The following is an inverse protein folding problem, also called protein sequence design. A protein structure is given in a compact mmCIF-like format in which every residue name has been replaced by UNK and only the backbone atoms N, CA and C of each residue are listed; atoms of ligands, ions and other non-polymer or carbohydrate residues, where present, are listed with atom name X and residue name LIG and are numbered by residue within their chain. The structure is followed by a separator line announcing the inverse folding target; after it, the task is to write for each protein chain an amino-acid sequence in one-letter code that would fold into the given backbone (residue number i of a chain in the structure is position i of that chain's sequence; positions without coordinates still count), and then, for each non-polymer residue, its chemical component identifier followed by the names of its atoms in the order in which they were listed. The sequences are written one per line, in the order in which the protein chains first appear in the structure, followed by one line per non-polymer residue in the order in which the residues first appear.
data_IF_523558343316
#
_entry.id   IF_523558343316
#
_cell.length_a   1.000
_cell.length_b   1.000
_cell.length_c   1.000
_cell.angle_alpha   90.00
_cell.angle_beta   90.00
_cell.angle_gamma   90.00
#
_symmetry.space_group_name_H-M   'P 1'
#
loop_
_entity.id
_entity.type
_entity.pdbx_description
1 polymer ?
#
# COMPACT_ATOMS: atom_id res chain seq x y z
N UNK A 1 13.01 -83.76 -40.48
CA UNK A 1 14.52 -83.29 -40.77
C UNK A 1 14.67 -81.78 -39.76
N UNK A 2 16.28 -82.14 -38.89
CA UNK A 2 16.09 -81.19 -37.86
C UNK A 2 16.72 -79.83 -38.72
N UNK A 3 16.55 -79.00 -38.18
CA UNK A 3 18.38 -78.37 -38.16
C UNK A 3 18.64 -77.22 -36.37
N UNK A 4 19.16 -77.30 -36.23
CA UNK A 4 19.75 -77.20 -34.83
C UNK A 4 20.02 -75.74 -34.34
N UNK A 5 19.90 -75.30 -33.51
CA UNK A 5 20.33 -73.94 -32.46
C UNK A 5 21.62 -74.03 -31.93
N UNK A 6 22.06 -73.01 -32.15
CA UNK A 6 23.55 -72.49 -31.95
C UNK A 6 23.23 -71.46 -30.69
N UNK A 7 23.27 -71.54 -29.36
CA UNK A 7 23.28 -70.78 -28.21
C UNK A 7 24.75 -70.32 -27.99
N UNK A 8 24.67 -68.73 -27.92
CA UNK A 8 25.93 -67.69 -27.74
C UNK A 8 25.89 -66.69 -26.06
N UNK A 9 26.72 -66.71 -25.72
CA UNK A 9 26.53 -66.19 -24.31
C UNK A 9 26.82 -64.79 -23.82
N UNK A 10 25.89 -64.57 -23.38
CA UNK A 10 25.30 -62.84 -22.77
C UNK A 10 26.53 -62.64 -21.99
N UNK A 11 27.37 -61.50 -22.35
CA UNK A 11 28.09 -60.88 -21.18
C UNK A 11 27.29 -59.82 -20.15
N UNK A 12 27.67 -60.38 -18.99
CA UNK A 12 27.12 -59.51 -18.13
C UNK A 12 28.19 -57.99 -18.06
N UNK A 13 27.48 -56.73 -17.97
CA UNK A 13 28.19 -55.93 -17.71
C UNK A 13 27.39 -55.05 -16.57
N UNK A 14 27.87 -55.09 -15.27
CA UNK A 14 27.12 -54.73 -14.13
C UNK A 14 26.84 -53.34 -14.41
N UNK A 15 26.04 -52.62 -14.48
CA UNK A 15 25.58 -51.52 -13.83
C UNK A 15 26.19 -51.01 -12.36
N UNK A 16 26.88 -50.10 -12.50
CA UNK A 16 27.50 -49.18 -11.27
C UNK A 16 27.07 -47.70 -11.15
N UNK A 17 26.19 -47.58 -11.97
CA UNK A 17 25.68 -46.07 -11.77
C UNK A 17 24.31 -45.71 -11.47
N UNK A 18 23.97 -46.80 -10.32
CA UNK A 18 23.01 -46.68 -9.69
C UNK A 18 22.50 -46.04 -8.27
N UNK A 19 24.05 -46.09 -7.54
CA UNK A 19 23.66 -45.66 -6.26
C UNK A 19 23.91 -44.30 -5.74
N UNK A 20 24.49 -43.07 -6.65
CA UNK A 20 24.87 -41.91 -6.58
C UNK A 20 23.63 -40.60 -6.77
N UNK A 21 22.64 -40.99 -7.75
CA UNK A 21 21.61 -40.30 -7.85
C UNK A 21 20.65 -39.82 -6.13
N UNK A 22 20.57 -40.86 -5.21
CA UNK A 22 19.80 -41.22 -4.15
C UNK A 22 20.57 -39.63 -2.99
N UNK A 23 22.30 -40.05 -3.00
CA UNK A 23 22.70 -39.20 -1.99
C UNK A 23 23.02 -37.97 -2.47
N UNK A 24 22.65 -37.38 -3.87
CA UNK A 24 22.97 -35.98 -4.40
C UNK A 24 21.39 -35.03 -3.96
N UNK A 25 20.75 -35.88 -4.19
CA UNK A 25 18.95 -35.10 -3.89
C UNK A 25 19.19 -34.96 -2.25
N UNK A 26 19.47 -35.80 -1.44
CA UNK A 26 19.84 -35.57 0.17
C UNK A 26 20.63 -34.42 0.75
N UNK A 27 21.61 -34.21 -0.15
CA UNK A 27 22.53 -33.37 0.01
C UNK A 27 22.03 -31.93 -0.30
N UNK A 28 21.21 -31.71 -0.93
CA UNK A 28 20.94 -30.56 -1.89
C UNK A 28 19.92 -30.17 -1.12
N UNK A 29 18.94 -30.85 -0.26
CA UNK A 29 18.10 -30.63 0.77
C UNK A 29 18.50 -30.23 2.14
N UNK A 30 19.69 -30.78 2.60
CA UNK A 30 20.74 -29.92 3.68
C UNK A 30 20.83 -28.96 3.92
N UNK A 31 21.58 -28.11 2.41
CA UNK A 31 22.00 -26.88 1.99
C UNK A 31 20.66 -25.74 1.89
N UNK A 32 19.83 -26.10 1.98
CA UNK A 32 18.73 -25.27 1.91
C UNK A 32 18.17 -24.42 3.11
N UNK A 33 18.81 -22.90 3.40
CA UNK A 33 18.72 -22.67 4.41
C UNK A 33 17.57 -21.84 4.36
N UNK A 34 16.82 -21.82 5.88
CA UNK A 34 15.49 -21.38 5.80
C UNK A 34 15.81 -19.69 5.40
N UNK A 35 15.10 -19.60 3.81
CA UNK A 35 15.37 -17.80 3.52
C UNK A 35 14.29 -17.62 4.60
N UNK A 36 14.28 -16.32 5.55
CA UNK A 36 13.59 -15.92 6.50
C UNK A 36 13.29 -14.84 5.20
N UNK A 37 12.16 -14.90 4.73
CA UNK A 37 11.33 -13.75 3.73
C UNK A 37 10.51 -12.09 4.87
N UNK A 38 12.22 -11.91 5.76
CA UNK A 38 11.43 -11.24 6.25
C UNK A 38 11.47 -9.51 6.06
N UNK A 39 12.17 -9.51 4.42
CA UNK A 39 12.51 -7.96 3.78
C UNK A 39 11.19 -8.56 3.00
N UNK A 40 10.42 -8.15 2.71
CA UNK A 40 9.47 -7.93 1.70
C UNK A 40 10.03 -6.41 1.29
N UNK A 41 10.32 -6.27 -0.46
CA UNK A 41 10.94 -5.17 -0.73
C UNK A 41 10.50 -4.01 -0.67
N UNK A 42 11.21 -3.06 -0.32
CA UNK A 42 10.47 -1.66 -0.06
C UNK A 42 9.88 -1.25 -1.64
N UNK A 43 8.77 -1.63 -2.42
CA UNK A 43 8.19 -1.24 -3.19
C UNK A 43 8.66 0.40 -3.33
N UNK A 44 8.71 1.13 -2.25
CA UNK A 44 8.77 2.43 -2.03
C UNK A 44 10.39 3.14 -2.06
N UNK A 45 11.32 2.28 -3.04
CA UNK A 45 12.59 2.61 -3.60
C UNK A 45 12.25 4.07 -3.72
N UNK A 46 13.69 4.99 -3.77
CA UNK A 46 13.66 6.30 -3.90
C UNK A 46 14.06 6.50 -4.99
N UNK A 47 13.65 5.60 -5.96
CA UNK A 47 13.28 5.60 -7.28
C UNK A 47 12.36 6.04 -8.17
N UNK A 48 11.73 6.93 -7.44
CA UNK A 48 10.72 7.60 -8.70
C UNK A 48 12.07 8.85 -9.20
N UNK A 49 11.90 8.87 -10.57
CA UNK A 49 12.74 9.53 -11.51
C UNK A 49 12.44 11.10 -11.52
N UNK A 50 10.89 11.20 -11.38
CA UNK A 50 10.29 12.15 -11.46
C UNK A 50 9.63 13.07 -10.57
N UNK A 51 9.89 12.73 -9.56
CA UNK A 51 9.39 13.87 -8.42
C UNK A 51 10.58 13.24 -7.13
N UNK A 52 11.57 13.95 -6.43
CA UNK A 52 12.86 13.71 -6.02
C UNK A 52 12.10 14.17 -4.34
N UNK A 53 12.85 13.46 -3.25
CA UNK A 53 12.40 13.72 -1.75
C UNK A 53 12.83 14.94 -1.81
N UNK A 54 14.07 15.82 -2.17
CA UNK A 54 13.84 17.08 -1.91
C UNK A 54 12.56 18.13 -2.55
N UNK A 55 12.33 17.86 -3.61
CA UNK A 55 11.05 18.47 -4.19
C UNK A 55 9.61 17.67 -3.51
N UNK A 56 9.34 16.99 -3.06
CA UNK A 56 8.78 16.85 -2.29
C UNK A 56 8.08 17.38 -0.73
N UNK A 57 9.53 17.87 -0.35
CA UNK A 57 9.60 18.48 0.84
C UNK A 57 9.72 19.80 0.55
N UNK A 58 9.86 20.42 -0.49
CA UNK A 58 9.67 22.19 -1.14
C UNK A 58 7.70 22.53 -0.82
N UNK A 59 7.72 21.44 -1.97
CA UNK A 59 6.19 20.93 -2.37
C UNK A 59 5.29 20.93 -0.83
N UNK A 60 5.62 20.47 0.05
CA UNK A 60 4.98 20.43 1.32
C UNK A 60 4.89 21.27 2.16
N UNK A 61 6.37 21.94 2.16
CA UNK A 61 5.98 22.79 3.23
C UNK A 61 5.53 23.90 2.44
N UNK A 62 5.38 24.29 0.88
CA UNK A 62 4.33 25.77 0.52
C UNK A 62 3.06 25.13 0.70
N UNK A 63 2.81 23.77 0.64
CA UNK A 63 1.42 23.73 0.71
C UNK A 63 0.56 24.12 2.16
N UNK A 64 1.73 23.09 3.17
CA UNK A 64 1.08 23.75 4.48
C UNK A 64 0.99 24.97 5.40
N UNK A 65 1.97 26.17 4.44
CA UNK A 65 2.09 27.47 4.60
C UNK A 65 0.27 27.80 4.02
N UNK A 66 0.15 27.64 2.67
CA UNK A 66 -1.32 27.76 2.06
C UNK A 66 -2.55 27.17 3.11
N UNK A 67 -2.00 25.78 3.33
CA UNK A 67 -3.21 25.06 4.57
C UNK A 67 -3.34 25.84 5.62
N UNK A 68 -2.29 26.23 6.45
CA UNK A 68 -1.99 27.02 7.71
C UNK A 68 -2.82 28.23 7.64
N UNK A 69 -3.59 28.64 6.47
CA UNK A 69 -4.28 30.26 6.31
C UNK A 69 -5.20 29.74 5.95
N UNK A 70 -5.84 28.54 5.79
CA UNK A 70 -7.40 28.40 4.99
C UNK A 70 -8.31 27.42 6.37
N UNK A 71 -7.43 26.92 7.00
CA UNK A 71 -7.80 26.06 8.50
C UNK A 71 -7.64 26.61 9.22
N UNK A 72 -9.13 26.36 10.94
CA UNK A 72 -9.13 26.89 12.04
C UNK A 72 -8.08 25.63 12.47
N UNK A 73 -6.93 25.82 13.01
CA UNK A 73 -6.18 25.48 14.03
C UNK A 73 -6.65 25.02 15.37
N UNK A 74 -6.24 24.04 15.88
CA UNK A 74 -6.52 23.30 17.67
C UNK A 74 -4.92 24.09 17.89
N UNK A 75 -5.01 24.67 18.56
CA UNK A 75 -4.00 25.37 19.47
C UNK A 75 -4.11 24.98 20.91
N UNK A 76 -4.10 23.58 20.92
CA UNK A 76 -3.62 23.07 22.38
C UNK A 76 -2.25 22.49 22.64
N UNK A 77 -1.43 22.87 23.56
CA UNK A 77 -0.46 22.05 23.36
C UNK A 77 0.23 20.73 23.96
N UNK A 78 -1.06 20.69 25.02
CA UNK A 78 -0.72 18.75 25.30
C UNK A 78 -1.33 18.18 24.29
N UNK A 79 -2.56 18.42 23.10
CA UNK A 79 -2.68 17.36 22.50
C UNK A 79 -1.64 17.08 21.22
N UNK A 80 -0.95 18.74 21.09
CA UNK A 80 -0.05 18.85 19.99
C UNK A 80 0.81 17.76 20.44
N UNK A 81 1.79 18.17 22.16
CA UNK A 81 2.21 17.33 22.33
C UNK A 81 2.23 15.30 22.57
N UNK A 82 0.87 15.25 22.89
CA UNK A 82 0.34 14.00 22.55
C UNK A 82 0.52 13.59 21.40
N UNK A 83 0.03 13.97 19.85
CA UNK A 83 0.32 13.73 18.49
C UNK A 83 1.52 13.33 18.59
N UNK A 84 2.32 14.39 18.43
CA UNK A 84 4.02 14.60 17.97
C UNK A 84 4.53 12.83 18.52
N UNK A 85 4.28 12.73 20.18
CA UNK A 85 4.56 11.78 20.74
C UNK A 85 4.12 10.54 20.34
N UNK A 86 2.95 10.33 20.07
CA UNK A 86 2.57 9.04 19.50
C UNK A 86 3.09 8.46 18.10
N UNK A 87 2.68 9.90 17.18
CA UNK A 87 3.45 9.45 15.69
C UNK A 87 4.70 9.12 15.90
N UNK A 88 5.62 9.99 16.30
CA UNK A 88 7.23 9.63 16.44
C UNK A 88 7.34 7.72 17.29
N UNK A 89 6.36 7.49 17.89
CA UNK A 89 6.68 6.45 18.11
C UNK A 89 6.63 4.98 17.46
N UNK A 90 5.66 5.48 16.08
CA UNK A 90 5.19 5.01 15.02
C UNK A 90 6.56 5.05 14.02
N UNK A 91 7.37 6.35 13.89
CA UNK A 91 7.90 6.34 13.31
C UNK A 91 8.95 5.82 13.30
N UNK A 92 9.49 5.45 14.32
CA UNK A 92 10.42 4.76 15.30
C UNK A 92 10.93 3.28 14.55
N UNK A 93 9.98 2.89 14.71
CA UNK A 93 9.59 1.27 14.20
C UNK A 93 8.95 1.10 12.29
N UNK A 94 8.63 2.43 11.87
CA UNK A 94 7.99 2.66 10.02
C UNK A 94 9.09 2.82 9.48
N UNK A 95 9.19 2.58 8.00
CA UNK A 95 10.17 2.51 6.98
C UNK A 95 10.05 4.03 6.60
N UNK A 96 9.63 5.07 7.58
CA UNK A 96 10.16 6.53 6.89
C UNK A 96 11.02 7.23 6.98
N UNK A 97 11.89 7.30 5.63
CA UNK A 97 13.12 7.74 5.72
C UNK A 97 13.59 8.93 6.27
N UNK A 98 12.55 9.86 5.70
CA UNK A 98 12.70 11.94 6.09
C UNK A 98 11.68 12.10 7.57
N UNK A 99 13.02 11.87 8.82
CA UNK A 99 11.64 12.04 10.09
C UNK A 99 11.95 13.56 10.22
N UNK A 100 11.81 14.43 9.34
CA UNK A 100 11.63 16.23 9.48
C UNK A 100 10.20 16.17 9.34
N UNK A 101 9.54 15.69 10.23
CA UNK A 101 8.16 15.66 10.42
C UNK A 101 7.71 16.92 10.94
N UNK A 102 6.39 17.61 10.02
CA UNK A 102 5.35 18.96 10.16
C UNK A 102 4.33 18.15 10.78
N UNK A 103 3.28 18.88 11.72
CA UNK A 103 2.51 18.73 12.36
C UNK A 103 1.45 19.96 12.21
N UNK A 104 -0.21 19.17 11.85
CA UNK A 104 -1.20 20.25 11.40
C UNK A 104 -2.18 19.65 12.23
N UNK A 105 -2.68 20.35 13.57
CA UNK A 105 -4.27 20.12 14.39
C UNK A 105 -5.13 20.91 13.66
N UNK A 106 -6.19 20.36 13.10
CA UNK A 106 -7.48 21.47 12.32
C UNK A 106 -8.89 21.12 13.41
N UNK A 107 -9.25 22.08 13.73
CA UNK A 107 -10.45 22.39 14.36
C UNK A 107 -11.49 21.75 13.49
N UNK A 108 -11.57 20.48 13.46
CA UNK A 108 -12.59 20.12 12.29
C UNK A 108 -13.50 19.08 13.24
N UNK A 109 -14.54 18.63 13.51
CA UNK A 109 -15.41 17.80 14.13
C UNK A 109 -15.03 16.29 13.45
N UNK A 110 -15.21 16.68 11.84
CA UNK A 110 -14.96 15.49 10.87
C UNK A 110 -13.73 14.22 11.38
N UNK A 111 -14.22 13.50 11.06
CA UNK A 111 -12.58 12.09 10.88
C UNK A 111 -11.65 12.24 9.60
N UNK A 112 -10.54 12.73 9.98
CA UNK A 112 -10.08 12.81 8.99
C UNK A 112 -8.56 12.62 9.58
N UNK A 113 -7.74 12.31 9.00
CA UNK A 113 -6.33 12.76 9.30
C UNK A 113 -5.44 12.38 8.19
N UNK A 114 -4.37 12.92 7.80
CA UNK A 114 -3.61 12.86 6.81
C UNK A 114 -2.07 12.58 6.67
N UNK A 115 -1.20 12.41 5.44
CA UNK A 115 0.03 12.50 5.39
C UNK A 115 0.33 13.37 4.07
N UNK A 116 0.90 14.14 4.00
CA UNK A 116 0.88 14.97 3.18
C UNK A 116 2.69 14.84 2.61
N UNK A 117 3.10 15.36 1.57
CA UNK A 117 4.39 15.52 0.71
C UNK A 117 5.38 16.23 1.50
N UNK A 118 6.40 15.64 1.95
CA UNK A 118 7.80 16.01 2.49
C UNK A 118 7.66 16.08 4.16
N UNK A 119 6.64 15.23 5.09
CA UNK A 119 6.42 14.94 6.26
C UNK A 119 5.29 15.49 6.63
N UNK A 120 4.37 15.81 6.40
CA UNK A 120 3.47 16.34 6.80
C UNK A 120 2.35 16.10 7.18
N UNK A 121 1.91 15.90 8.64
CA UNK A 121 1.02 15.03 9.27
C UNK A 121 -0.20 15.86 10.02
N UNK A 122 -1.14 15.53 9.43
CA UNK A 122 -2.67 16.34 9.88
C UNK A 122 -3.65 15.38 10.53
N UNK A 123 -4.15 16.04 11.33
CA UNK A 123 -4.67 15.44 12.45
C UNK A 123 -6.20 16.31 12.51
N UNK A 124 -7.37 15.98 12.16
CA UNK A 124 -8.36 16.53 12.74
C UNK A 124 -9.06 16.76 13.85
N UNK A 125 -9.53 17.19 14.79
CA UNK A 125 -10.06 16.95 16.54
C UNK A 125 -11.00 15.87 16.18
N UNK A 126 -11.56 15.94 15.07
CA UNK A 126 -12.81 14.51 14.88
C UNK A 126 -12.16 13.32 14.61
N UNK A 127 -10.81 12.78 14.75
CA UNK A 127 -10.04 11.74 15.29
C UNK A 127 -10.28 11.08 16.56
N UNK A 128 -10.42 12.06 17.64
CA UNK A 128 -10.10 12.14 18.87
C UNK A 128 -11.51 11.96 19.64
N UNK A 129 -12.11 12.39 18.41
CA UNK A 129 -13.73 11.83 18.82
C UNK A 129 -14.15 10.64 18.41
N UNK A 130 -13.91 10.35 17.49
CA UNK A 130 -14.44 8.64 17.10
C UNK A 130 -13.30 7.79 16.86
N UNK A 131 -12.35 7.31 17.38
CA UNK A 131 -11.51 6.31 18.10
C UNK A 131 -12.13 6.20 19.55
N UNK A 132 -11.90 5.08 19.63
CA UNK A 132 -12.51 4.43 21.44
C UNK A 132 -11.70 4.40 21.80
N UNK A 133 -10.26 3.64 21.27
CA UNK A 133 -8.91 3.49 22.13
C UNK A 133 -7.74 4.08 21.15
N UNK A 134 -6.82 3.53 22.23
CA UNK A 134 -5.29 4.69 21.62
C UNK A 134 -4.86 3.86 20.32
N UNK A 135 -5.37 2.62 20.23
CA UNK A 135 -4.64 2.00 18.80
C UNK A 135 -5.89 1.98 18.12
N UNK A 136 -7.01 2.10 18.14
CA UNK A 136 -7.64 2.87 16.62
C UNK A 136 -7.02 4.17 16.00
N UNK A 137 -7.19 5.34 17.07
CA UNK A 137 -6.00 6.55 16.82
C UNK A 137 -4.94 6.05 15.91
N UNK A 138 -3.84 5.09 16.70
CA UNK A 138 -2.45 4.50 16.06
C UNK A 138 -2.85 3.74 15.01
N UNK A 139 -3.88 3.09 14.66
CA UNK A 139 -4.06 2.91 13.08
C UNK A 139 -4.18 3.10 12.21
N UNK A 140 -4.93 4.38 12.36
CA UNK A 140 -5.23 5.47 11.12
C UNK A 140 -4.05 6.14 11.03
N UNK A 141 -3.12 6.66 11.82
CA UNK A 141 -1.63 6.92 11.41
C UNK A 141 -0.37 6.54 11.16
N UNK A 142 -0.76 5.05 11.90
CA UNK A 142 0.09 3.67 11.22
C UNK A 142 0.20 3.85 9.57
N UNK A 143 -1.35 3.39 8.84
CA UNK A 143 -1.70 4.21 7.51
C UNK A 143 -1.04 5.04 6.83
N UNK A 144 -1.50 6.54 7.40
CA UNK A 144 -1.14 7.64 7.15
C UNK A 144 0.54 7.64 6.77
N UNK A 145 1.29 6.99 7.92
CA UNK A 145 2.53 7.01 7.73
C UNK A 145 3.46 5.83 6.68
N UNK A 146 2.22 4.96 6.02
CA UNK A 146 2.65 4.24 5.60
C UNK A 146 2.33 4.44 3.95
N UNK A 147 1.41 5.55 3.98
CA UNK A 147 1.67 5.94 3.00
C UNK A 147 2.76 6.93 2.37
N UNK A 148 3.24 7.78 3.88
CA UNK A 148 4.35 8.31 3.52
C UNK A 148 5.52 7.88 2.89
N UNK A 149 5.65 6.82 4.05
CA UNK A 149 6.99 5.64 3.64
C UNK A 149 7.24 5.15 2.24
N UNK A 150 5.83 4.75 1.77
CA UNK A 150 5.88 4.30 0.07
C UNK A 150 5.95 5.20 -0.66
N UNK A 151 5.84 6.53 0.00
CA UNK A 151 5.77 7.63 -1.05
C UNK A 151 4.50 7.59 -2.78
N UNK A 152 3.68 7.28 -1.93
CA UNK A 152 2.32 6.98 -2.74
C UNK A 152 2.19 7.98 -3.56
N UNK A 153 2.41 9.59 -3.07
CA UNK A 153 1.87 10.31 -3.53
C UNK A 153 3.00 10.46 -5.15
N UNK A 154 4.18 10.28 -4.96
CA UNK A 154 5.12 10.66 -5.68
C UNK A 154 4.82 9.36 -6.70
N UNK A 155 4.61 8.18 -6.52
CA UNK A 155 4.29 7.37 -7.20
C UNK A 155 2.98 7.21 -8.08
N UNK A 156 2.17 8.16 -7.27
CA UNK A 156 0.92 8.35 -8.16
C UNK A 156 1.20 9.13 -9.46
N UNK A 157 1.65 10.73 -8.89
CA UNK A 157 2.66 11.64 -9.94
C UNK A 157 2.98 10.66 -11.22
N UNK A 158 3.99 9.88 -10.73
CA UNK A 158 4.59 9.04 -12.04
C UNK A 158 3.47 8.24 -12.72
N UNK A 159 2.58 7.78 -11.94
CA UNK A 159 1.64 6.87 -12.72
C UNK A 159 0.84 7.82 -13.66
N UNK A 160 0.64 8.71 -13.14
CA UNK A 160 -0.12 9.42 -14.36
C UNK A 160 0.45 10.41 -15.09
N UNK A 161 1.64 10.69 -15.08
CA UNK A 161 2.30 10.78 -16.34
C UNK A 161 2.75 9.81 -17.04
N UNK A 162 3.12 8.65 -16.88
CA UNK A 162 3.05 7.69 -17.44
C UNK A 162 1.78 7.26 -18.59
N UNK A 163 0.65 7.73 -18.16
CA UNK A 163 -0.69 7.16 -18.44
C UNK A 163 -0.92 8.25 -19.58
N UNK A 164 -0.11 9.85 -19.66
CA UNK A 164 -0.71 10.43 -20.42
C UNK A 164 0.03 10.58 -22.08
N UNK A 165 0.78 9.89 -22.40
CA UNK A 165 1.31 9.17 -23.62
C UNK A 165 0.33 8.58 -24.49
N UNK A 166 0.10 6.97 -23.85
CA UNK A 166 -0.95 6.49 -24.73
C UNK A 166 -2.29 6.86 -24.38
N UNK A 167 -2.85 7.80 -23.28
CA UNK A 167 -4.20 8.30 -23.90
C UNK A 167 -4.02 9.45 -24.79
N UNK A 168 -2.78 10.63 -25.19
CA UNK A 168 -2.59 11.19 -25.99
C UNK A 168 -2.94 10.31 -27.61
N UNK A 169 -2.08 9.48 -27.47
CA UNK A 169 -2.12 8.73 -28.58
C UNK A 169 -3.53 8.09 -29.29
N UNK A 170 -4.41 7.21 -28.06
CA UNK A 170 -5.07 6.85 -28.42
C UNK A 170 -6.53 7.86 -28.84
N UNK A 171 -6.36 9.24 -28.13
CA UNK A 171 -7.39 10.43 -28.29
C UNK A 171 -7.10 10.29 -29.95
N UNK A 172 -5.80 11.05 -30.66
CA UNK A 172 -5.49 10.75 -31.53
C UNK A 172 -5.99 9.84 -33.02
N UNK A 173 -5.90 9.06 -32.63
CA UNK A 173 -6.31 7.48 -32.79
C UNK A 173 -8.04 7.64 -33.06
N UNK A 174 -8.50 7.68 -32.31
CA UNK A 174 -9.92 7.60 -32.25
C UNK A 174 -10.50 9.14 -33.14
N UNK A 175 -9.96 10.17 -33.16
CA UNK A 175 -10.05 11.92 -34.20
C UNK A 175 -10.04 10.99 -35.81
N UNK A 176 -8.77 10.18 -35.95
CA UNK A 176 -8.36 10.00 -37.26
C UNK A 176 -9.71 8.92 -37.53
N UNK A 177 -10.07 7.70 -36.74
CA UNK A 177 -11.11 6.71 -37.24
C UNK A 177 -12.45 7.76 -37.27
N UNK A 178 -12.81 8.70 -36.45
CA UNK A 178 -13.52 9.68 -37.21
C UNK A 178 -13.91 10.19 -38.13
N UNK A 179 -12.61 10.65 -38.05
CA UNK A 179 -12.26 11.36 -40.22
C UNK A 179 -12.42 10.73 -40.96
N UNK A 180 -11.98 9.56 -40.43
CA UNK A 180 -12.51 8.59 -42.11
C UNK A 180 -13.46 7.84 -42.13
N UNK A 181 -14.71 8.48 -41.92
CA UNK A 181 -16.54 8.05 -41.60
C UNK A 181 -16.80 7.52 -40.79
N UNK A 182 -16.16 6.75 -39.91
CA UNK A 182 -16.56 5.69 -38.79
C UNK A 182 -16.99 6.66 -37.53
N UNK A 183 -17.31 7.61 -37.26
CA UNK A 183 -17.47 8.29 -36.62
C UNK A 183 -18.02 8.19 -35.36
N UNK A 184 -19.22 6.88 -35.06
CA UNK A 184 -19.33 6.35 -33.71
C UNK A 184 -18.05 5.39 -33.53
N UNK A 185 -17.59 4.80 -33.96
CA UNK A 185 -16.36 3.50 -33.61
C UNK A 185 -15.08 4.63 -33.03
N UNK A 186 -14.93 5.99 -33.78
CA UNK A 186 -13.77 7.18 -33.08
C UNK A 186 -14.20 7.56 -31.90
N UNK A 187 -15.63 7.87 -31.93
CA UNK A 187 -15.88 7.89 -30.12
C UNK A 187 -15.93 7.27 -29.15
N UNK A 188 -16.45 5.67 -29.58
CA UNK A 188 -16.16 4.76 -28.82
C UNK A 188 -15.05 4.26 -28.37
N UNK A 189 -14.06 4.52 -28.99
CA UNK A 189 -12.58 4.33 -29.04
C UNK A 189 -11.83 5.56 -27.84
N UNK A 190 -12.36 6.83 -28.09
CA UNK A 190 -12.01 8.05 -27.32
C UNK A 190 -12.58 7.15 -26.03
N UNK A 191 -13.81 7.49 -25.62
CA UNK A 191 -14.65 6.98 -24.49
C UNK A 191 -13.67 5.75 -23.39
N UNK A 192 -13.60 4.99 -24.76
CA UNK A 192 -12.90 3.11 -23.95
C UNK A 192 -11.64 3.70 -23.60
N UNK A 193 -11.07 4.67 -24.00
CA UNK A 193 -9.64 4.95 -23.64
C UNK A 193 -9.59 5.90 -22.29
N UNK A 194 -10.49 6.42 -22.09
CA UNK A 194 -10.69 7.70 -20.95
C UNK A 194 -11.27 6.54 -20.11
N UNK A 195 -12.29 5.47 -20.43
CA UNK A 195 -13.11 4.72 -19.41
C UNK A 195 -11.43 3.54 -18.92
N UNK A 196 -10.97 3.00 -19.21
CA UNK A 196 -9.40 2.45 -19.23
C UNK A 196 -8.83 3.00 -18.43
N UNK A 197 -8.63 4.40 -18.66
CA UNK A 197 -7.64 5.15 -17.70
C UNK A 197 -8.04 5.46 -16.20
N UNK A 198 -9.57 5.68 -16.46
CA UNK A 198 -10.31 5.80 -14.84
C UNK A 198 -10.06 4.82 -14.28
N UNK A 199 -10.17 3.17 -14.75
CA UNK A 199 -10.31 2.01 -14.35
C UNK A 199 -8.82 1.87 -13.51
N UNK A 200 -7.65 2.40 -14.20
CA UNK A 200 -6.40 1.77 -14.25
C UNK A 200 -5.91 2.93 -13.05
N UNK A 201 -6.81 4.03 -12.95
CA UNK A 201 -6.22 4.76 -11.68
C UNK A 201 -6.76 4.39 -9.90
N UNK A 202 -8.18 4.42 -10.42
CA UNK A 202 -8.86 3.11 -9.33
C UNK A 202 -7.96 1.80 -8.59
N UNK A 203 -7.52 1.24 -9.70
CA UNK A 203 -6.98 -0.26 -9.11
C UNK A 203 -5.71 0.32 -8.79
N UNK A 204 -4.88 1.33 -9.00
CA UNK A 204 -3.49 2.09 -8.56
C UNK A 204 -3.52 2.60 -6.84
N UNK A 205 -4.79 3.40 -7.31
CA UNK A 205 -5.67 3.50 -5.39
C UNK A 205 -5.62 2.92 -4.76
N UNK A 206 -6.36 1.46 -5.12
CA UNK A 206 -6.96 0.31 -3.88
C UNK A 206 -5.94 -0.59 -3.96
N UNK A 207 -4.49 -0.53 -5.00
CA UNK A 207 -3.05 -1.45 -4.31
C UNK A 207 -2.49 -0.20 -3.23
N UNK A 208 -2.23 0.85 -3.08
CA UNK A 208 -1.56 1.87 -2.29
C UNK A 208 -2.48 1.53 -1.14
N UNK A 209 -4.04 1.63 -0.89
CA UNK A 209 -4.74 1.72 0.47
C UNK A 209 -4.44 0.17 0.97
N UNK A 210 -4.29 -1.15 0.11
CA UNK A 210 -4.35 -2.35 0.67
C UNK A 210 -2.39 -2.43 1.35
N UNK A 211 -1.34 -1.71 0.25
CA UNK A 211 -0.08 -1.68 0.45
C UNK A 211 -0.01 -0.81 2.08
N UNK A 212 -0.90 0.15 1.88
CA UNK A 212 -0.52 0.86 3.27
C UNK A 212 -1.34 0.11 4.69
N UNK A 213 -2.11 -0.29 4.55
CA UNK A 213 -2.56 -1.30 5.38
C UNK A 213 -1.96 -2.04 5.92
N UNK A 214 -1.43 -3.04 5.10
CA UNK A 214 -0.18 -3.94 5.80
C UNK A 214 1.39 -3.92 6.14
N UNK A 215 1.66 -2.79 5.51
CA UNK A 215 2.39 -1.96 6.30
C UNK A 215 2.42 -0.95 7.85
N UNK A 216 1.10 -0.38 7.69
CA UNK A 216 0.51 -0.16 9.04
C UNK A 216 0.38 -1.31 9.74
N UNK A 217 -0.48 -2.43 9.35
CA UNK A 217 -0.04 -3.35 11.00
C UNK A 217 0.87 -3.74 11.24
N UNK A 218 1.89 -3.81 10.48
CA UNK A 218 3.47 -4.22 10.70
C UNK A 218 3.99 -3.00 11.55
N UNK A 219 3.27 -2.03 11.24
CA UNK A 219 3.91 -0.72 11.95
C UNK A 219 3.42 -0.57 13.29
N UNK A 220 1.56 -1.02 13.84
CA UNK A 220 1.61 -1.18 15.15
C UNK A 220 1.69 -2.19 15.80
N UNK A 221 1.88 -3.41 15.60
CA UNK A 221 2.86 -4.29 16.21
C UNK A 221 3.93 -3.58 16.70
N UNK A 222 4.82 -3.69 15.78
CA UNK A 222 6.00 -3.03 15.84
C UNK A 222 6.63 -2.05 17.39
N UNK A 223 5.03 -1.20 17.04
CA UNK A 223 5.20 -0.13 17.99
C UNK A 223 4.58 -0.19 19.20
N UNK A 224 4.38 -1.61 19.22
CA UNK A 224 3.52 -2.38 20.60
C UNK A 224 1.97 -2.21 20.94
N UNK A 225 1.49 -1.64 19.56
CA UNK A 225 0.17 -1.42 19.78
C UNK A 225 -0.62 -2.68 19.19
N UNK A 226 -2.02 -2.84 19.82
CA UNK A 226 -2.41 -4.24 18.96
C UNK A 226 -3.03 -4.13 17.99
N UNK A 227 -2.40 -4.71 16.67
CA UNK A 227 -3.04 -4.62 15.38
C UNK A 227 -4.23 -4.46 14.85
N UNK A 228 -5.08 -5.93 15.43
CA UNK A 228 -6.77 -5.36 15.78
C UNK A 228 -7.34 -4.35 15.69
N UNK A 229 -6.38 -3.48 16.16
CA UNK A 229 -7.26 -1.67 16.01
C UNK A 229 -7.29 -1.65 14.92
N UNK A 230 -6.72 -1.78 14.07
CA UNK A 230 -6.78 -1.17 12.59
C UNK A 230 -8.47 -2.06 11.99
N UNK A 231 -8.09 -3.32 11.78
CA UNK A 231 -9.98 -4.12 11.34
C UNK A 231 -10.95 -3.60 12.20
N UNK A 232 -10.92 -3.15 13.24
CA UNK A 232 -12.18 -2.54 14.43
C UNK A 232 -12.09 -1.75 14.12
N UNK A 233 -11.08 -0.43 13.77
CA UNK A 233 -11.88 0.92 13.37
C UNK A 233 -12.24 0.52 12.00
N UNK A 234 -11.85 0.07 11.16
CA UNK A 234 -12.58 0.04 9.65
C UNK A 234 -14.36 -0.32 9.52
N UNK A 235 -14.03 -1.50 10.74
CA UNK A 235 -15.77 -1.82 10.62
C UNK A 235 -16.19 -1.18 11.37
N UNK A 236 -15.90 -0.52 12.40
CA UNK A 236 -16.95 0.70 13.22
C UNK A 236 -17.61 1.93 12.14
N UNK A 237 -16.51 1.88 11.51
CA UNK A 237 -15.94 3.47 10.31
C UNK A 237 -17.48 2.76 9.60
N UNK A 238 -17.42 2.05 8.70
CA UNK A 238 -18.09 1.11 7.93
C UNK A 238 -19.56 0.90 8.56
N UNK A 239 -19.75 0.49 9.84
CA UNK A 239 -21.12 0.81 10.15
C UNK A 239 -21.80 1.77 10.35
N UNK A 240 -21.22 2.69 11.11
CA UNK A 240 -21.33 3.94 11.24
C UNK A 240 -21.84 4.68 10.10
N UNK A 241 -21.10 5.09 8.66
CA UNK A 241 -20.99 5.43 8.00
C UNK A 241 -21.49 5.00 6.50
N UNK A 242 -22.47 3.59 6.82
CA UNK A 242 -22.58 2.44 5.43
C UNK A 242 -23.96 3.13 4.87
N UNK A 243 -24.59 4.26 5.82
CA UNK A 243 -25.75 4.80 4.54
C UNK A 243 -26.09 6.43 5.15
N UNK A 244 -24.82 6.76 5.26
CA UNK A 244 -24.21 8.28 5.47
C UNK A 244 -23.97 8.54 4.03
N UNK A 245 -25.05 10.02 3.62
CA UNK A 245 -24.80 10.37 2.20
C UNK A 245 -23.75 11.31 2.31
N UNK A 246 -22.96 11.54 3.06
CA UNK A 246 -21.87 12.85 2.99
C UNK A 246 -20.84 12.13 3.97
N UNK A 247 -20.24 10.52 3.76
CA UNK A 247 -19.29 10.33 4.74
C UNK A 247 -18.10 11.50 4.88
N UNK A 248 -17.34 11.03 5.97
CA UNK A 248 -16.32 11.92 6.21
C UNK A 248 -15.00 11.60 5.10
N UNK A 249 -14.31 12.84 5.43
CA UNK A 249 -13.25 13.09 4.25
C UNK A 249 -12.43 11.96 4.01
N UNK A 250 -11.88 11.23 5.36
CA UNK A 250 -11.02 10.18 5.40
C UNK A 250 -11.67 9.22 4.34
N UNK A 251 -12.99 8.54 4.92
CA UNK A 251 -13.40 7.57 3.96
C UNK A 251 -13.63 8.23 2.60
N UNK A 252 -13.38 9.37 2.20
CA UNK A 252 -13.72 9.85 1.08
C UNK A 252 -12.37 9.75 -0.10
N UNK A 253 -10.75 9.90 0.99
CA UNK A 253 -10.00 9.52 0.29
C UNK A 253 -9.24 7.82 0.27
N UNK A 254 -9.88 7.79 1.51
CA UNK A 254 -9.19 6.31 1.73
C UNK A 254 -10.70 4.78 2.09
N UNK A 255 -11.50 4.85 0.69
CA UNK A 255 -12.15 3.93 0.93
C UNK A 255 -12.41 2.89 1.57
N UNK A 256 -12.61 2.91 2.60
CA UNK A 256 -13.17 1.15 3.78
C UNK A 256 -14.08 -0.16 2.84
N UNK A 257 -13.30 -1.23 2.53
CA UNK A 257 -14.19 -1.60 1.61
C UNK A 257 -13.98 -3.02 2.39
N UNK A 258 -15.25 -4.35 2.20
CA UNK A 258 -14.90 -5.38 2.81
C UNK A 258 -13.94 -6.31 2.60
N UNK A 259 -13.19 -6.05 1.86
CA UNK A 259 -12.01 -6.82 1.32
C UNK A 259 -11.18 -5.96 2.32
N UNK A 260 -10.95 -5.29 2.49
CA UNK A 260 -9.54 -4.55 3.12
C UNK A 260 -9.95 -4.56 4.86
N UNK A 261 -11.46 -4.75 4.96
CA UNK A 261 -11.25 -5.50 6.45
C UNK A 261 -10.99 -6.49 6.64
N UNK A 262 -11.34 -7.65 6.21
CA UNK A 262 -11.30 -8.72 5.90
C UNK A 262 -9.16 -9.25 5.95
N UNK A 263 -8.70 -8.16 5.07
CA UNK A 263 -7.40 -8.65 4.45
C UNK A 263 -6.53 -8.50 6.38
N UNK A 264 -6.98 -7.02 6.56
CA UNK A 264 -6.50 -6.94 7.84
C UNK A 264 -6.49 -7.50 9.18
N UNK A 265 -8.14 -8.42 9.22
CA UNK A 265 -8.43 -8.83 10.33
C UNK A 265 -7.72 -9.98 9.91
N UNK A 266 -7.21 -10.52 8.93
CA UNK A 266 -6.34 -12.15 8.54
C UNK A 266 -5.20 -11.78 8.83
N UNK A 267 -5.04 -10.78 8.98
CA UNK A 267 -3.38 -10.42 8.98
C UNK A 267 -3.32 -10.08 10.34
N UNK A 268 -4.11 -9.10 11.14
CA UNK A 268 -3.81 -9.10 12.74
C UNK A 268 -3.80 -10.06 13.37
N UNK A 269 -5.13 -11.41 12.79
CA UNK A 269 -4.96 -12.41 14.07
C UNK A 269 -4.11 -13.40 13.85
N UNK A 270 -2.74 -13.20 12.80
CA UNK A 270 -1.53 -13.91 12.86
C UNK A 270 -0.41 -12.94 13.60
N UNK A 271 -0.82 -11.72 14.35
CA UNK A 271 0.22 -11.26 15.06
C UNK A 271 -0.06 -12.10 16.13
N UNK A 272 1.12 -11.91 17.24
CA UNK A 272 0.97 -12.21 18.31
C UNK A 272 -0.31 -11.44 19.67
N UNK A 273 -0.58 -11.87 20.13
CA UNK A 273 -1.79 -11.42 21.31
C UNK A 273 -0.86 -10.27 21.90
N UNK A 274 -1.74 -9.18 22.09
CA UNK A 274 -1.55 -8.22 23.06
C UNK A 274 -0.75 -6.99 22.45
N UNK A 275 -0.64 -5.81 23.53
CA UNK A 275 -0.18 -4.23 22.83
C UNK A 275 -1.00 -3.41 23.62
N UNK A 276 -1.35 -2.09 23.09
CA UNK A 276 -1.61 -1.08 23.48
C UNK A 276 -3.22 -1.15 22.40
N UNK A 277 -4.38 -1.52 23.16
CA UNK A 277 -5.72 -1.27 22.46
C UNK A 277 -6.22 0.69 22.35
#
# INVERSE_FOLDING_TARGET
APCAATVSPLSTRASCINFLRPTLLTLACLLASPLFADDLPSLGDASSSIVSPQQEYKLGRAWLSMLRGQVSQLNDPQLKDYVETSVYKLVETSQVQDRRLEFILINSPQLNAFAAPGGIIGVNGGLFLNAQTEGEYASVLAHELAHLSQRHFARGVEAQQRMQLPMMAALLAGIVIAASGAGDAGIAAIAGTQAAAFQEQRRFSRQNEQEADRIGILNLEKAGYDPRSMPTMFERLMRQYRFDAKPPEFLLTHPVTESRIADTRNRADQAPKGGIE
#
